data_IF_774506088587
#
_entry.id   IF_774506088587
#
_cell.length_a   1.000
_cell.length_b   1.000
_cell.length_c   1.000
_cell.angle_alpha   90.00
_cell.angle_beta   90.00
_cell.angle_gamma   90.00
#
_symmetry.space_group_name_H-M   'P 1'
#
loop_
_entity.id
_entity.type
_entity.pdbx_description
1 polymer ?
#
# COMPACT_ATOMS: atom_id res chain seq x y z
N UNK A 1 0.24 7.38 19.23
CA UNK A 1 1.88 7.78 19.09
C UNK A 1 2.58 6.18 19.46
N UNK A 2 3.10 5.55 20.04
CA UNK A 2 4.13 4.59 20.33
C UNK A 2 3.35 3.51 19.42
N UNK A 3 2.57 3.69 18.86
CA UNK A 3 2.25 2.31 18.12
C UNK A 3 2.29 2.85 16.69
N UNK A 4 1.91 3.81 16.06
CA UNK A 4 2.27 4.32 15.03
C UNK A 4 4.18 4.28 14.76
N UNK A 5 4.65 4.33 15.51
CA UNK A 5 6.18 4.42 15.82
C UNK A 5 6.79 3.22 15.72
N UNK A 6 5.77 2.03 16.52
CA UNK A 6 5.97 0.82 16.47
C UNK A 6 6.10 0.33 15.17
N UNK A 7 4.75 0.72 14.42
CA UNK A 7 4.36 -0.04 13.13
C UNK A 7 5.43 0.42 12.02
N UNK A 8 5.74 2.03 12.32
CA UNK A 8 6.52 2.59 11.47
C UNK A 8 8.33 1.91 11.09
N UNK A 9 8.24 1.65 12.62
CA UNK A 9 9.84 1.19 12.17
C UNK A 9 10.29 -0.29 11.68
N UNK A 10 8.70 -1.32 12.21
CA UNK A 10 8.43 -2.31 11.43
C UNK A 10 8.31 -2.86 10.33
N UNK A 11 7.51 -1.62 9.51
CA UNK A 11 7.15 -1.59 8.15
C UNK A 11 8.59 -1.00 7.48
N UNK A 12 9.42 -0.21 8.29
CA UNK A 12 10.73 0.22 7.48
C UNK A 12 11.45 -0.83 7.28
N UNK A 13 11.67 -2.03 8.41
CA UNK A 13 11.94 -2.90 8.01
C UNK A 13 11.89 -4.10 7.17
N UNK A 14 10.47 -4.26 6.71
CA UNK A 14 10.37 -5.31 6.03
C UNK A 14 10.51 -4.90 4.68
N UNK A 15 10.08 -3.72 4.46
CA UNK A 15 10.10 -2.54 3.31
C UNK A 15 11.64 -3.17 2.65
N UNK A 16 12.97 -2.52 3.74
CA UNK A 16 14.15 -2.46 3.60
C UNK A 16 14.62 -4.21 2.98
N UNK A 17 14.20 -5.14 3.89
CA UNK A 17 14.44 -6.15 2.73
C UNK A 17 13.40 -6.40 1.75
N UNK A 18 12.39 -6.50 1.60
CA UNK A 18 11.57 -6.58 0.29
C UNK A 18 12.68 -5.85 -0.95
N UNK A 19 12.74 -4.67 -0.41
CA UNK A 19 13.76 -3.73 -1.94
C UNK A 19 14.71 -4.89 -1.78
N UNK A 20 15.40 -5.00 -0.84
CA UNK A 20 17.29 -5.82 -0.93
C UNK A 20 16.89 -7.17 -1.76
N UNK A 21 15.72 -7.34 -1.14
CA UNK A 21 16.02 -9.21 -1.92
C UNK A 21 15.56 -8.82 -3.37
N UNK A 22 14.64 -7.73 -4.05
CA UNK A 22 14.63 -7.40 -5.02
C UNK A 22 15.83 -7.43 -6.07
N UNK A 23 16.35 -6.48 -5.33
CA UNK A 23 18.46 -5.85 -6.19
C UNK A 23 19.16 -6.70 -6.23
N UNK A 24 18.98 -7.67 -4.91
CA UNK A 24 20.14 -9.37 -5.01
C UNK A 24 19.61 -9.74 -6.35
N UNK A 25 18.31 -10.36 -6.02
CA UNK A 25 18.00 -11.31 -7.27
C UNK A 25 18.44 -11.06 -8.72
N UNK A 26 18.20 -8.96 -8.80
CA UNK A 26 18.53 -9.18 -10.45
C UNK A 26 19.76 -8.43 -10.22
N UNK A 27 20.39 -8.40 -9.43
CA UNK A 27 22.40 -8.12 -8.83
C UNK A 27 22.85 -9.69 -9.70
N UNK A 28 21.84 -10.64 -9.05
CA UNK A 28 23.18 -11.95 -9.07
C UNK A 28 22.43 -12.62 -10.31
N UNK A 29 21.20 -12.49 -10.52
CA UNK A 29 20.50 -13.13 -11.55
C UNK A 29 20.91 -12.63 -13.44
N UNK A 30 20.75 -11.24 -13.25
CA UNK A 30 20.67 -10.18 -14.53
C UNK A 30 18.93 -10.65 -15.44
N UNK A 31 18.12 -11.41 -14.25
CA UNK A 31 16.70 -11.57 -15.21
C UNK A 31 15.91 -10.62 -14.33
N UNK A 32 15.31 -9.94 -15.35
CA UNK A 32 14.20 -9.01 -15.58
C UNK A 32 13.07 -10.14 -14.72
N UNK A 33 12.80 -10.98 -15.62
CA UNK A 33 11.57 -12.15 -15.28
C UNK A 33 11.95 -12.58 -14.04
N UNK A 34 13.02 -12.62 -13.67
CA UNK A 34 12.96 -13.31 -12.14
C UNK A 34 12.51 -12.41 -11.10
N UNK A 35 13.05 -11.22 -11.18
CA UNK A 35 12.32 -9.83 -10.26
C UNK A 35 10.91 -9.86 -11.11
N UNK A 36 10.58 -9.68 -12.02
CA UNK A 36 9.10 -9.33 -12.17
C UNK A 36 8.14 -10.77 -11.84
N UNK A 37 8.37 -12.06 -11.47
CA UNK A 37 8.22 -12.72 -10.77
C UNK A 37 7.71 -12.80 -9.73
N UNK A 38 9.39 -12.07 -9.10
CA UNK A 38 9.31 -12.02 -7.51
C UNK A 38 7.76 -10.77 -7.01
N UNK A 39 7.94 -9.65 -7.63
CA UNK A 39 6.86 -9.11 -7.24
C UNK A 39 5.18 -9.05 -7.73
N UNK A 40 4.92 -9.91 -9.22
CA UNK A 40 3.46 -10.89 -9.04
C UNK A 40 3.57 -11.41 -8.06
N UNK A 41 4.17 -12.48 -7.47
CA UNK A 41 3.58 -13.40 -6.67
C UNK A 41 3.48 -12.32 -4.75
N UNK A 42 4.75 -11.63 -4.67
CA UNK A 42 4.06 -10.99 -3.78
C UNK A 42 2.44 -10.29 -3.84
N UNK A 43 2.69 -9.84 -5.23
CA UNK A 43 1.25 -8.48 -5.03
C UNK A 43 0.32 -10.00 -4.73
N UNK A 44 0.06 -11.28 -5.74
CA UNK A 44 -0.65 -11.98 -5.44
C UNK A 44 -1.11 -12.54 -3.98
N UNK A 45 0.44 -12.62 -3.49
CA UNK A 45 0.01 -13.03 -1.84
C UNK A 45 -0.27 -12.38 -0.94
N UNK A 46 -0.36 -10.99 -1.47
CA UNK A 46 -0.86 -9.82 0.02
C UNK A 46 -2.52 -10.01 -0.79
N UNK A 47 -2.45 -10.01 -2.19
CA UNK A 47 -4.51 -10.22 -2.28
C UNK A 47 -4.94 -11.44 -1.78
N UNK A 48 -4.39 -12.64 -1.72
CA UNK A 48 -4.83 -13.63 -1.50
C UNK A 48 -4.53 -13.92 0.05
N UNK A 49 -4.11 -12.88 1.13
CA UNK A 49 -3.81 -12.95 2.63
C UNK A 49 -4.59 -12.07 3.04
N UNK A 50 -4.93 -10.46 2.15
CA UNK A 50 -5.66 -9.51 3.07
C UNK A 50 -6.82 -10.05 3.42
N UNK A 51 -7.63 -10.41 2.80
CA UNK A 51 -9.04 -11.18 3.62
C UNK A 51 -8.94 -11.94 4.79
N UNK A 52 -7.80 -13.22 4.97
CA UNK A 52 -7.41 -13.95 6.11
C UNK A 52 -7.34 -12.85 7.44
N UNK A 53 -5.95 -11.95 6.93
CA UNK A 53 -5.66 -11.22 7.75
C UNK A 53 -6.72 -10.22 8.28
N UNK A 54 -7.53 -9.60 7.50
CA UNK A 54 -8.73 -8.85 7.84
C UNK A 54 -9.64 -9.48 8.75
N UNK A 55 -10.24 -11.02 8.40
CA UNK A 55 -10.85 -11.78 9.39
C UNK A 55 -9.95 -12.02 11.44
N UNK A 56 -8.67 -11.94 10.93
CA UNK A 56 -7.94 -12.04 12.15
C UNK A 56 -7.91 -11.20 13.17
N UNK A 57 -7.61 -9.79 12.13
CA UNK A 57 -8.01 -8.21 12.89
C UNK A 57 -9.19 -8.37 13.58
N UNK A 58 -10.33 -9.04 13.33
CA UNK A 58 -11.74 -8.80 13.74
C UNK A 58 -11.74 -9.11 14.90
N UNK A 59 -11.02 -10.69 14.94
CA UNK A 59 -11.28 -11.90 15.72
C UNK A 59 -10.35 -11.61 17.07
N UNK A 60 -8.90 -11.26 16.95
CA UNK A 60 -7.82 -10.96 17.87
C UNK A 60 -8.25 -9.32 18.54
N UNK A 61 -7.22 -9.23 19.72
CA UNK A 61 -7.21 -7.83 20.19
C UNK A 61 -6.15 -7.50 19.42
N UNK A 62 -6.45 -6.39 18.62
CA UNK A 62 -5.09 -5.48 17.92
C UNK A 62 -3.60 -5.46 17.93
N UNK A 63 -3.60 -6.06 19.46
CA UNK A 63 -2.29 -5.61 20.03
C UNK A 63 -1.52 -7.50 19.96
N UNK A 64 -2.71 -8.29 20.17
CA UNK A 64 -2.12 -9.57 19.43
C UNK A 64 -1.64 -10.01 18.44
N UNK A 65 -2.66 -9.65 17.43
CA UNK A 65 -2.20 -9.60 16.01
C UNK A 65 -1.25 -9.18 16.11
N UNK A 66 -0.76 -7.96 16.07
CA UNK A 66 0.67 -7.61 16.05
C UNK A 66 1.68 -8.28 16.62
N UNK A 67 1.87 -8.95 17.51
CA UNK A 67 2.63 -9.41 18.28
C UNK A 67 2.69 -11.08 17.38
N UNK A 68 1.58 -11.12 16.71
CA UNK A 68 1.46 -12.24 15.73
C UNK A 68 2.19 -12.21 14.51
N UNK A 69 2.24 -10.75 14.00
CA UNK A 69 2.72 -10.24 12.69
C UNK A 69 4.23 -10.63 13.07
N UNK A 70 4.62 -9.76 14.58
CA UNK A 70 5.98 -9.34 14.35
C UNK A 70 6.75 -10.97 14.87
N UNK A 71 6.11 -11.76 15.54
CA UNK A 71 6.73 -13.14 15.14
C UNK A 71 7.10 -14.03 13.93
N UNK A 72 5.72 -14.30 13.75
CA UNK A 72 5.93 -14.68 12.57
C UNK A 72 6.62 -13.81 10.97
N UNK A 73 7.19 -12.20 10.86
CA UNK A 73 7.94 -11.94 10.44
C UNK A 73 9.57 -12.29 10.80
N UNK A 74 9.71 -12.19 11.90
CA UNK A 74 11.22 -12.47 12.70
C UNK A 74 11.72 -14.25 12.39
N UNK A 75 10.69 -15.23 12.56
CA UNK A 75 10.68 -16.28 12.36
C UNK A 75 10.81 -16.88 10.61
N UNK A 76 10.35 -16.16 9.62
CA UNK A 76 10.49 -16.12 8.63
C UNK A 76 12.01 -15.17 8.35
N UNK A 77 12.40 -14.46 8.55
CA UNK A 77 13.61 -13.64 8.56
C UNK A 77 14.95 -14.55 8.88
N UNK A 78 14.39 -15.20 10.23
CA UNK A 78 15.50 -16.22 10.74
C UNK A 78 15.82 -17.57 9.93
N UNK A 79 14.70 -18.05 9.26
CA UNK A 79 14.71 -18.84 8.75
C UNK A 79 15.16 -18.93 7.42
N UNK A 80 14.99 -17.72 6.40
CA UNK A 80 15.86 -16.96 5.14
C UNK A 80 17.49 -16.70 6.00
N UNK A 81 17.92 -16.49 6.97
CA UNK A 81 19.49 -16.64 7.26
C UNK A 81 19.72 -18.18 7.46
N UNK A 82 19.06 -18.76 8.44
CA UNK A 82 19.61 -20.07 8.36
C UNK A 82 19.42 -20.72 6.55
N UNK A 83 18.89 -20.52 5.94
CA UNK A 83 18.82 -20.78 4.44
C UNK A 83 19.83 -20.47 3.74
N UNK A 84 20.19 -18.98 3.97
CA UNK A 84 21.36 -18.22 3.50
C UNK A 84 22.49 -18.40 3.35
N UNK A 85 22.75 -18.92 5.27
CA UNK A 85 24.11 -19.44 5.46
C UNK A 85 24.38 -20.88 5.46
N UNK A 86 23.25 -21.75 5.43
CA UNK A 86 23.97 -23.39 5.09
C UNK A 86 23.53 -23.74 3.91
N UNK A 87 22.72 -22.76 2.82
CA UNK A 87 22.99 -23.75 1.25
C UNK A 87 23.97 -22.98 0.86
N UNK A 88 25.03 -23.79 0.35
CA UNK A 88 25.98 -23.86 -0.76
C UNK A 88 25.68 -22.00 -1.91
N UNK A 89 25.83 -21.37 -2.09
CA UNK A 89 26.17 -19.88 -3.37
C UNK A 89 25.29 -20.64 -4.71
N UNK A 90 26.60 -21.33 -4.75
CA UNK A 90 26.53 -22.54 -6.09
C UNK A 90 25.12 -22.93 -6.35
N UNK A 91 24.22 -23.24 -5.37
CA UNK A 91 23.13 -23.79 -5.47
C UNK A 91 21.92 -22.98 -5.28
N UNK A 92 21.77 -22.15 -4.21
CA UNK A 92 21.20 -20.83 -3.86
C UNK A 92 20.71 -19.99 -4.97
N UNK A 93 21.82 -19.65 -6.04
CA UNK A 93 22.02 -18.89 -6.66
C UNK A 93 21.65 -19.10 -8.47
N UNK A 94 20.81 -20.48 -7.97
CA UNK A 94 20.33 -21.27 -9.65
C UNK A 94 18.93 -20.90 -9.92
N UNK A 95 18.27 -20.34 -10.11
CA UNK A 95 16.96 -20.35 -10.72
C UNK A 95 15.81 -21.65 -11.16
N UNK A 96 17.22 -22.55 -11.35
CA UNK A 96 16.39 -24.14 -12.06
C UNK A 96 16.34 -25.01 -10.44
N UNK A 97 17.01 -24.50 -9.24
CA UNK A 97 17.02 -24.86 -7.92
C UNK A 97 15.83 -24.51 -7.04
N UNK A 98 15.38 -25.38 -6.19
CA UNK A 98 14.38 -24.69 -5.61
C UNK A 98 14.25 -24.04 -4.42
N UNK A 99 15.39 -24.36 -4.02
CA UNK A 99 16.43 -23.62 -3.31
C UNK A 99 16.36 -21.67 -3.20
N UNK A 100 16.43 -21.42 -4.32
CA UNK A 100 15.85 -20.19 -4.39
C UNK A 100 14.71 -19.46 -4.57
N UNK A 101 13.78 -20.41 -4.71
CA UNK A 101 12.71 -20.22 -4.78
C UNK A 101 11.99 -20.37 -3.31
N UNK A 102 12.44 -21.42 -2.48
CA UNK A 102 12.41 -21.41 -1.12
C UNK A 102 13.07 -20.36 -0.40
N UNK A 103 14.31 -20.04 -0.47
CA UNK A 103 14.67 -18.49 0.00
C UNK A 103 14.05 -17.40 -0.15
N UNK A 104 13.61 -17.02 -1.42
CA UNK A 104 12.57 -15.71 -1.74
C UNK A 104 11.50 -16.14 -1.26
N UNK A 105 10.56 -17.12 -1.20
CA UNK A 105 9.48 -17.11 -0.79
C UNK A 105 9.07 -17.19 0.47
N UNK A 106 10.14 -17.72 1.22
CA UNK A 106 9.91 -17.49 2.85
C UNK A 106 10.28 -15.85 3.24
N UNK A 107 11.65 -15.22 2.51
CA UNK A 107 11.79 -13.77 3.12
C UNK A 107 10.53 -13.09 2.53
N UNK A 108 9.80 -13.31 1.52
CA UNK A 108 8.56 -12.81 1.16
C UNK A 108 7.44 -13.07 1.95
N UNK A 109 7.15 -14.28 2.35
CA UNK A 109 6.14 -14.41 3.08
C UNK A 109 6.31 -13.78 4.90
N UNK A 110 7.35 -13.57 4.83
CA UNK A 110 8.07 -12.45 6.12
C UNK A 110 7.51 -11.07 5.98
N UNK A 111 7.46 -11.01 4.49
CA UNK A 111 6.89 -9.10 3.86
C UNK A 111 5.69 -9.29 4.27
N UNK A 112 4.94 -10.18 3.33
CA UNK A 112 3.36 -10.24 3.39
C UNK A 112 2.73 -10.22 4.69
N UNK A 113 3.39 -11.02 5.70
CA UNK A 113 3.06 -10.85 7.41
C UNK A 113 2.35 -9.60 8.12
N UNK A 114 3.76 -8.74 7.48
CA UNK A 114 3.57 -7.27 7.88
C UNK A 114 2.50 -6.63 7.71
N UNK A 115 1.81 -7.03 6.34
CA UNK A 115 0.25 -6.37 6.06
C UNK A 115 -0.64 -6.31 6.86
N UNK A 116 -0.72 -7.41 8.15
CA UNK A 116 -1.87 -7.96 9.18
C UNK A 116 -1.51 -7.11 10.22
N UNK A 117 -0.08 -5.94 10.57
CA UNK A 117 0.30 -5.13 11.28
C UNK A 117 -0.34 -4.07 10.76
N UNK A 118 -0.72 -3.65 9.84
CA UNK A 118 -1.27 -2.56 8.92
C UNK A 118 -2.66 -2.38 8.97
N UNK A 119 -3.08 -3.72 9.00
CA UNK A 119 -4.81 -3.87 8.90
C UNK A 119 -5.08 -3.22 10.65
N UNK A 120 -4.08 -4.03 11.48
CA UNK A 120 -4.34 -3.72 12.56
C UNK A 120 -4.35 -2.43 12.55
N UNK A 121 -3.37 -1.89 12.49
CA UNK A 121 -2.97 -0.03 12.64
C UNK A 121 -4.33 0.56 12.59
N UNK A 122 -4.93 0.27 11.19
CA UNK A 122 -6.10 1.20 11.02
C UNK A 122 -6.68 1.19 11.32
N UNK A 123 -7.43 -0.15 11.88
CA UNK A 123 -8.46 -0.15 12.83
C UNK A 123 -8.10 0.18 14.08
N UNK A 124 -6.69 0.45 14.73
CA UNK A 124 -6.84 0.96 15.77
C UNK A 124 -6.53 2.42 15.91
N UNK A 125 -6.67 3.19 14.84
CA UNK A 125 -6.59 4.32 14.42
C UNK A 125 -8.14 4.74 15.12
N UNK A 126 -9.17 3.88 14.74
CA UNK A 126 -10.68 3.91 14.92
C UNK A 126 -10.45 3.51 16.72
N UNK A 127 -10.16 2.79 16.82
CA UNK A 127 -10.35 2.98 18.62
C UNK A 127 -9.20 3.81 19.24
N UNK A 128 -8.27 4.57 19.22
CA UNK A 128 -7.42 5.53 19.89
C UNK A 128 -7.66 6.79 19.74
N UNK A 129 -8.33 6.90 18.20
CA UNK A 129 -8.52 8.16 17.90
C UNK A 129 -10.01 9.01 17.88
N UNK A 130 -10.02 10.32 18.00
CA UNK A 130 -11.75 10.55 18.15
C UNK A 130 -11.91 10.92 16.47
N UNK A 131 -13.39 10.73 16.17
CA UNK A 131 -14.11 10.78 15.13
C UNK A 131 -13.49 11.58 14.30
N UNK A 132 -13.22 12.55 14.45
CA UNK A 132 -13.03 14.06 14.13
C UNK A 132 -11.73 14.02 13.59
N UNK A 133 -10.55 13.82 14.21
CA UNK A 133 -9.33 13.32 13.88
C UNK A 133 -9.09 12.38 13.32
N UNK A 134 -9.39 11.32 12.85
CA UNK A 134 -9.03 10.17 11.69
C UNK A 134 -8.39 10.92 10.63
N UNK A 135 -9.19 11.65 9.70
CA UNK A 135 -8.16 12.09 8.63
C UNK A 135 -6.91 12.75 9.11
N UNK A 136 -6.63 13.54 10.23
CA UNK A 136 -5.65 13.83 10.49
C UNK A 136 -4.60 12.24 10.64
N UNK A 137 -4.84 11.50 11.75
CA UNK A 137 -4.58 10.24 11.77
C UNK A 137 -4.08 9.22 10.83
N UNK A 138 -4.65 9.30 9.93
CA UNK A 138 -4.57 8.66 8.69
C UNK A 138 -3.38 9.27 7.72
N UNK A 139 -3.33 10.60 7.94
CA UNK A 139 -2.70 11.82 7.32
C UNK A 139 -1.03 11.30 7.85
N UNK A 140 -1.33 11.48 9.38
CA UNK A 140 0.12 11.17 9.65
C UNK A 140 0.97 9.50 9.50
N UNK A 141 -0.16 8.76 9.25
CA UNK A 141 0.08 7.25 8.73
C UNK A 141 0.92 7.33 7.42
N UNK A 142 0.49 7.73 6.98
CA UNK A 142 0.97 8.35 4.95
C UNK A 142 2.10 9.01 5.13
N UNK A 143 2.56 9.94 6.27
CA UNK A 143 3.32 10.78 6.18
C UNK A 143 5.08 9.62 6.52
N UNK A 144 4.24 8.97 7.54
CA UNK A 144 5.38 7.68 8.12
C UNK A 144 5.74 6.70 6.99
N UNK A 145 4.91 6.39 5.92
CA UNK A 145 5.00 5.42 5.14
C UNK A 145 6.13 6.03 4.31
N UNK A 146 6.07 7.53 3.92
CA UNK A 146 6.66 8.41 2.98
C UNK A 146 8.00 8.50 3.82
N UNK A 147 8.35 8.12 4.87
CA UNK A 147 9.24 8.84 5.65
C UNK A 147 10.43 7.16 5.49
N UNK A 148 9.13 6.12 5.59
CA UNK A 148 10.04 4.56 5.41
C UNK A 148 10.76 4.45 3.90
N UNK A 149 9.90 4.81 2.92
CA UNK A 149 10.01 4.26 1.38
C UNK A 149 11.40 5.07 0.64
N UNK A 150 11.38 6.55 1.21
CA UNK A 150 12.62 7.14 1.22
C UNK A 150 13.97 6.44 2.33
N UNK A 151 13.89 6.14 3.12
CA UNK A 151 14.73 5.50 4.35
C UNK A 151 15.14 4.32 3.69
N UNK A 152 14.34 2.92 3.35
CA UNK A 152 13.86 2.11 2.80
C UNK A 152 15.28 1.95 1.35
N UNK A 153 14.30 2.86 0.64
CA UNK A 153 15.45 2.55 -1.05
C UNK A 153 16.70 2.97 -0.62
N UNK A 154 17.00 4.18 0.29
CA UNK A 154 18.73 4.18 0.38
C UNK A 154 19.36 3.24 0.93
N UNK A 155 18.82 3.04 2.31
CA UNK A 155 19.60 1.71 2.74
C UNK A 155 19.66 0.48 2.35
N UNK A 156 18.54 0.08 1.68
CA UNK A 156 18.64 -1.46 0.71
C UNK A 156 19.98 -1.32 -0.37
N UNK A 157 20.31 -0.41 -1.07
CA UNK A 157 21.04 -0.15 -2.09
C UNK A 157 22.02 0.04 -1.51
N UNK A 158 22.29 0.72 -0.43
CA UNK A 158 23.49 0.60 0.63
C UNK A 158 24.16 -0.18 1.07
N UNK A 159 23.28 -1.08 1.82
CA UNK A 159 23.18 -2.47 2.29
C UNK A 159 24.27 -3.65 1.43
N UNK A 160 22.70 -3.44 0.57
CA UNK A 160 23.47 -4.72 -0.89
C UNK A 160 24.55 -4.57 -1.47
N UNK A 161 24.79 -3.18 -2.31
CA UNK A 161 25.54 -2.67 -2.76
C UNK A 161 27.17 -2.89 -1.60
N UNK A 162 27.26 -2.82 -0.37
CA UNK A 162 28.44 -2.46 0.16
C UNK A 162 28.90 -3.98 1.20
N UNK A 163 27.57 -4.15 1.44
CA UNK A 163 27.38 -5.77 2.92
C UNK A 163 27.09 -6.67 2.26
N UNK A 164 26.26 -6.71 0.76
CA UNK A 164 25.57 -7.92 0.15
C UNK A 164 24.44 -8.52 0.85
N UNK A 165 23.89 -9.34 0.93
CA UNK A 165 22.59 -9.88 0.82
C UNK A 165 22.81 -10.64 2.40
N UNK A 166 23.96 -11.31 2.60
CA UNK A 166 24.21 -12.05 4.12
C UNK A 166 24.03 -11.41 4.94
N UNK A 167 24.96 -9.98 5.13
CA UNK A 167 25.00 -8.84 5.86
C UNK A 167 23.36 -8.31 6.17
N UNK A 168 22.80 -8.05 4.81
CA UNK A 168 21.63 -7.38 4.87
C UNK A 168 20.38 -8.14 5.36
N UNK A 169 20.02 -9.25 5.19
CA UNK A 169 18.95 -10.39 6.32
C UNK A 169 19.92 -10.51 7.53
N UNK A 170 20.95 -10.10 8.05
CA UNK A 170 20.93 -10.23 9.04
C UNK A 170 20.99 -9.08 10.00
N UNK A 171 21.05 -7.98 9.52
CA UNK A 171 20.55 -6.61 9.78
C UNK A 171 19.14 -6.34 9.89
N UNK A 172 18.30 -6.95 9.03
CA UNK A 172 17.14 -7.11 8.51
C UNK A 172 16.19 -7.95 10.10
N UNK A 173 17.12 -8.99 10.08
CA UNK A 173 16.30 -9.68 11.12
C UNK A 173 16.48 -9.03 12.76
N UNK A 174 17.80 -9.01 13.23
CA UNK A 174 18.17 -7.76 14.67
C UNK A 174 17.17 -6.60 14.75
N UNK A 175 16.94 -6.20 13.27
CA UNK A 175 15.94 -4.85 13.26
C UNK A 175 14.53 -5.01 13.64
N UNK A 176 13.89 -6.41 13.22
CA UNK A 176 12.26 -6.50 13.45
C UNK A 176 12.75 -7.34 14.71
N UNK A 177 13.41 -7.63 15.32
CA UNK A 177 13.13 -7.73 17.14
C UNK A 177 13.17 -6.15 17.92
N UNK A 178 13.74 -5.11 17.08
CA UNK A 178 13.20 -3.89 17.87
C UNK A 178 11.46 -3.73 18.45
N UNK A 179 11.24 -3.79 17.50
CA UNK A 179 9.74 -3.18 17.19
C UNK A 179 9.05 -4.29 17.89
N UNK A 180 9.46 -5.68 17.96
CA UNK A 180 9.23 -6.67 18.98
C UNK A 180 9.04 -6.90 20.36
N UNK A 181 10.12 -6.25 20.31
CA UNK A 181 10.36 -6.22 21.89
C UNK A 181 9.93 -4.91 22.37
N UNK A 182 9.75 -3.66 21.99
CA UNK A 182 9.19 -2.46 22.11
C UNK A 182 7.15 -2.41 21.75
N UNK A 183 7.00 -3.42 21.19
CA UNK A 183 5.55 -4.01 21.39
C UNK A 183 5.18 -4.58 22.66
N UNK A 184 5.78 -5.54 23.09
CA UNK A 184 6.16 -6.22 24.08
C UNK A 184 5.52 -5.39 25.59
N UNK A 185 5.96 -4.07 25.40
CA UNK A 185 6.16 -3.02 26.33
C UNK A 185 5.19 -2.25 26.60
N UNK A 186 4.22 -2.13 25.43
CA UNK A 186 2.94 -1.21 25.11
C UNK A 186 1.81 -2.14 25.74
N UNK A 187 1.10 -0.93 26.19
CA UNK A 187 -0.45 -1.62 26.79
C UNK A 187 -1.51 -0.85 25.84
N UNK A 188 -2.09 -1.33 24.93
CA UNK A 188 -3.09 -1.32 23.96
C UNK A 188 -4.46 -1.30 25.00
N UNK A 189 -5.41 0.40 25.24
CA UNK A 189 -6.41 -0.27 25.66
C UNK A 189 -7.82 -0.61 24.90
N UNK A 190 -8.12 -2.08 24.83
CA UNK A 190 -8.71 -2.47 23.86
C UNK A 190 -10.06 -3.08 24.70
N UNK A 191 -11.29 -2.86 24.43
CA UNK A 191 -12.63 -3.96 24.33
C UNK A 191 -12.15 -5.40 24.26
N UNK A 192 -12.99 -6.16 25.27
CA UNK A 192 -12.92 -7.52 24.70
C UNK A 192 -13.39 -7.90 23.59
N UNK A 193 -12.72 -8.26 22.86
CA UNK A 193 -13.59 -8.96 22.02
C UNK A 193 -14.36 -10.09 22.05
N UNK A 194 -15.78 -9.89 21.73
CA UNK A 194 -16.55 -11.31 22.23
C UNK A 194 -16.60 -12.78 21.07
N UNK A 195 -15.51 -13.54 21.36
CA UNK A 195 -15.85 -14.53 20.51
C UNK A 195 -17.01 -15.24 20.00
N UNK A 196 -16.97 -15.55 18.78
CA UNK A 196 -18.24 -15.61 18.27
C UNK A 196 -16.93 -17.11 17.78
N UNK A 197 -17.75 -18.65 18.56
CA UNK A 197 -16.87 -20.21 18.19
C UNK A 197 -17.68 -20.04 16.72
N UNK A 198 -18.53 -19.92 15.90
CA UNK A 198 -19.00 -20.61 14.50
C UNK A 198 -19.01 -19.47 13.47
N UNK A 199 -17.73 -18.79 13.98
CA UNK A 199 -16.96 -17.67 12.76
C UNK A 199 -16.00 -18.80 11.96
N UNK A 200 -16.48 -18.59 10.43
CA UNK A 200 -14.96 -19.45 10.09
C UNK A 200 -13.66 -18.50 9.56
N UNK A 201 -12.66 -19.41 9.42
CA UNK A 201 -11.27 -18.45 9.05
C UNK A 201 -10.81 -17.40 8.73
N UNK A 202 -12.16 -17.55 7.19
CA UNK A 202 -11.92 -16.52 6.34
C UNK A 202 -13.55 -16.25 6.12
N UNK A 203 -13.91 -14.89 6.46
CA UNK A 203 -15.37 -14.71 6.21
C UNK A 203 -15.32 -13.79 5.02
N UNK A 204 -15.57 -14.33 3.94
CA UNK A 204 -15.58 -13.09 2.93
C UNK A 204 -16.96 -12.82 2.53
N UNK A 205 -18.51 -13.95 3.16
CA UNK A 205 -19.45 -13.27 2.80
C UNK A 205 -19.80 -12.32 4.02
N UNK A 206 -19.55 -12.64 5.31
CA UNK A 206 -19.48 -11.50 6.38
C UNK A 206 -19.00 -10.04 5.69
N UNK A 207 -17.67 -10.32 5.13
CA UNK A 207 -16.99 -9.16 4.45
C UNK A 207 -17.81 -8.29 3.68
N UNK A 208 -18.25 -9.11 2.72
CA UNK A 208 -19.19 -8.60 1.37
C UNK A 208 -20.65 -8.28 2.49
N UNK A 209 -21.34 -8.62 3.52
CA UNK A 209 -22.31 -8.88 3.77
C UNK A 209 -22.47 -7.49 4.50
N UNK A 210 -21.24 -6.99 5.47
CA UNK A 210 -21.03 -5.61 6.23
C UNK A 210 -20.73 -4.61 4.96
N UNK A 211 -19.57 -5.04 4.18
CA UNK A 211 -20.03 -4.02 2.64
C UNK A 211 -20.49 -3.58 1.92
N UNK A 212 -21.22 -4.69 1.75
CA UNK A 212 -23.00 -3.93 0.74
C UNK A 212 -23.79 -3.68 2.23
N UNK A 213 -23.86 -3.72 2.97
CA UNK A 213 -25.06 -3.12 4.40
C UNK A 213 -25.00 -2.14 4.40
N UNK A 214 -23.37 -1.42 4.11
CA UNK A 214 -23.46 0.44 3.99
C UNK A 214 -23.63 0.73 2.46
N UNK A 215 -24.78 1.58 2.41
CA UNK A 215 -24.86 1.88 0.89
C UNK A 215 -24.00 2.65 0.48
N UNK A 216 -23.45 2.27 -0.45
CA UNK A 216 -22.18 2.73 -1.56
C UNK A 216 -20.98 2.54 -1.60
N UNK A 217 -20.81 1.98 -0.21
CA UNK A 217 -19.12 1.58 0.40
C UNK A 217 -18.65 0.69 -0.70
N UNK A 218 -19.41 -0.54 -1.31
CA UNK A 218 -19.15 -1.63 -2.52
C UNK A 218 -18.71 -0.58 -3.15
N UNK A 219 -19.07 0.73 -3.84
CA UNK A 219 -18.70 1.40 -5.43
C UNK A 219 -17.91 1.87 -5.06
N UNK A 220 -17.48 2.06 -3.88
CA UNK A 220 -16.37 3.03 -3.31
C UNK A 220 -15.02 2.21 -3.40
N UNK A 221 -15.01 1.14 -3.21
CA UNK A 221 -13.85 0.15 -3.03
C UNK A 221 -13.68 -0.31 -4.59
N UNK A 222 -14.50 -0.74 -5.58
CA UNK A 222 -14.49 -0.75 -6.72
C UNK A 222 -14.12 0.23 -7.46
N UNK A 223 -14.63 1.48 -7.04
CA UNK A 223 -13.42 2.75 -7.44
C UNK A 223 -12.24 2.65 -7.38
N UNK A 224 -11.92 2.45 -5.96
CA UNK A 224 -10.42 2.64 -5.58
C UNK A 224 -9.39 1.23 -6.70
N UNK A 225 -10.00 0.26 -6.70
CA UNK A 225 -9.94 -1.07 -7.46
C UNK A 225 -9.23 -0.52 -8.71
N UNK A 226 -10.32 0.45 -9.47
CA UNK A 226 -10.19 0.88 -11.09
C UNK A 226 -8.87 1.84 -10.60
N UNK A 227 -8.55 2.72 -9.89
CA UNK A 227 -7.88 3.80 -9.45
C UNK A 227 -6.74 3.22 -9.61
N UNK A 228 -6.57 2.13 -8.89
CA UNK A 228 -5.22 1.20 -8.37
C UNK A 228 -4.74 0.56 -10.00
N UNK A 229 -5.80 0.39 -10.69
CA UNK A 229 -5.56 -0.70 -12.01
C UNK A 229 -5.17 0.51 -13.25
N UNK A 230 -5.33 1.95 -13.11
CA UNK A 230 -5.10 2.59 -13.97
C UNK A 230 -3.55 3.54 -13.39
N UNK A 231 -3.68 3.69 -11.90
CA UNK A 231 -2.23 3.79 -11.57
C UNK A 231 -0.88 2.93 -11.60
N UNK A 232 -1.31 1.77 -11.54
CA UNK A 232 -0.26 0.66 -11.83
C UNK A 232 0.38 0.81 -13.11
N UNK A 233 -0.21 1.32 -14.30
CA UNK A 233 0.52 1.73 -15.18
C UNK A 233 1.36 2.69 -15.02
N UNK A 234 1.50 4.13 -14.58
CA UNK A 234 2.23 4.44 -13.58
C UNK A 234 3.77 4.21 -13.33
N UNK A 235 3.02 3.31 -12.52
CA UNK A 235 3.96 2.75 -11.26
C UNK A 235 4.87 1.60 -12.17
N UNK A 236 4.24 0.83 -12.80
CA UNK A 236 5.21 -0.41 -13.69
C UNK A 236 5.94 0.55 -15.42
N UNK A 237 5.98 1.37 -15.72
CA UNK A 237 6.23 2.23 -16.61
C UNK A 237 7.75 3.44 -16.30
N UNK A 238 6.65 4.13 -14.89
CA UNK A 238 7.48 5.14 -14.60
C UNK A 238 9.00 4.93 -14.07
N UNK A 239 9.83 3.90 -14.03
CA UNK A 239 10.76 3.61 -14.54
C UNK A 239 11.75 3.67 -15.83
N UNK A 240 11.32 2.89 -16.86
CA UNK A 240 10.88 2.58 -17.79
C UNK A 240 11.48 4.49 -18.48
N UNK A 241 10.59 5.14 -17.87
CA UNK A 241 10.62 6.47 -18.60
C UNK A 241 11.04 7.39 -17.83
N UNK A 242 11.72 6.93 -16.91
CA UNK A 242 13.06 8.04 -16.44
C UNK A 242 14.18 7.56 -16.62
N UNK A 243 14.21 6.34 -16.57
CA UNK A 243 15.55 6.01 -17.20
C UNK A 243 15.80 6.26 -18.81
N UNK A 244 15.30 6.95 -19.73
CA UNK A 244 14.80 7.41 -21.03
C UNK A 244 15.65 8.96 -20.78
N UNK A 245 15.43 9.48 -19.71
CA UNK A 245 15.61 10.67 -19.74
C UNK A 245 16.87 11.48 -18.63
N UNK A 246 17.16 10.07 -17.58
CA UNK A 246 18.09 10.34 -16.30
C UNK A 246 19.02 9.06 -16.89
N UNK A 247 20.57 9.31 -16.46
CA UNK A 247 20.95 8.14 -15.74
C UNK A 247 20.53 6.93 -14.74
N UNK A 248 20.80 6.01 -14.56
CA UNK A 248 20.48 5.53 -13.51
C UNK A 248 20.45 5.86 -12.03
N UNK A 249 21.96 6.39 -11.49
CA UNK A 249 22.32 7.28 -10.59
C UNK A 249 21.24 8.94 -10.36
N UNK A 250 21.21 8.93 -11.58
CA UNK A 250 20.38 10.58 -11.29
C UNK A 250 18.77 9.95 -10.95
N UNK A 251 18.14 9.28 -11.65
CA UNK A 251 17.25 8.49 -11.75
C UNK A 251 16.69 8.28 -9.97
N UNK A 252 17.88 7.51 -9.49
CA UNK A 252 17.38 6.91 -8.34
C UNK A 252 17.67 8.74 -6.84
N UNK A 253 18.36 9.23 -7.29
CA UNK A 253 18.17 10.79 -6.65
C UNK A 253 17.01 11.71 -6.80
N UNK A 254 16.20 11.47 -8.33
CA UNK A 254 15.08 11.88 -8.84
C UNK A 254 13.81 11.58 -8.37
N UNK A 255 13.93 10.07 -7.79
CA UNK A 255 12.52 9.57 -7.15
C UNK A 255 12.73 9.80 -5.77
N UNK A 256 14.15 9.70 -5.32
CA UNK A 256 14.23 9.70 -3.45
C UNK A 256 13.93 11.07 -3.64
N UNK A 257 13.87 11.90 -4.36
CA UNK A 257 13.22 13.57 -4.03
C UNK A 257 12.19 13.78 -4.06
N UNK A 258 11.65 12.76 -5.64
CA UNK A 258 10.23 13.14 -5.20
C UNK A 258 8.91 12.08 -4.71
N UNK A 259 10.06 11.39 -3.66
CA UNK A 259 9.29 10.34 -2.40
C UNK A 259 8.80 11.43 -1.68
N UNK A 260 10.05 12.49 -1.59
CA UNK A 260 9.40 13.45 -0.46
C UNK A 260 8.04 14.05 -0.13
N UNK A 261 7.62 14.27 -1.45
CA UNK A 261 6.24 13.98 -1.87
C UNK A 261 5.02 13.68 -1.16
N UNK A 262 5.32 12.24 -0.66
CA UNK A 262 4.33 11.25 0.13
C UNK A 262 4.43 11.87 1.87
N UNK A 263 5.69 12.25 1.86
CA UNK A 263 5.63 12.99 3.45
C UNK A 263 5.14 14.50 3.24
N UNK A 264 5.08 15.14 2.66
CA UNK A 264 5.08 16.45 2.28
C UNK A 264 3.01 16.46 2.52
N UNK A 265 2.60 15.49 1.06
CA UNK A 265 1.08 14.79 1.38
C UNK A 265 0.44 14.62 2.61
N UNK A 266 1.20 13.74 3.47
CA UNK A 266 0.74 12.87 4.83
C UNK A 266 0.52 13.93 5.71
N UNK A 267 1.82 14.86 6.00
CA UNK A 267 1.96 16.14 7.09
C UNK A 267 0.58 17.17 6.57
N UNK A 268 0.59 17.69 5.13
CA UNK A 268 -0.79 18.22 4.90
C UNK A 268 -2.44 17.78 5.51
N UNK A 269 -2.46 16.48 5.37
CA UNK A 269 -3.55 15.50 5.76
C UNK A 269 -3.20 16.01 7.21
N UNK A 270 -2.62 15.23 8.03
CA UNK A 270 -2.26 15.29 9.37
C UNK A 270 -2.91 16.68 9.71
N UNK A 271 -2.42 18.24 8.68
CA UNK A 271 -2.58 19.34 9.46
C UNK A 271 -4.10 20.17 9.34
N UNK A 272 -4.25 19.43 8.26
CA UNK A 272 -5.19 20.29 7.55
C UNK A 272 -6.96 19.24 7.69
N UNK A 273 -6.70 17.70 7.44
CA UNK A 273 -7.45 16.97 7.24
C UNK A 273 -8.24 17.01 5.86
N UNK A 274 -9.14 15.61 5.68
CA UNK A 274 -9.67 16.02 4.50
C UNK A 274 -11.33 16.85 4.40
N UNK A 275 -10.70 17.95 5.14
CA UNK A 275 -12.56 18.28 4.93
C UNK A 275 -14.07 17.92 5.27
N UNK A 276 -15.06 18.15 5.29
CA UNK A 276 -15.98 17.61 5.84
C UNK A 276 -16.73 16.86 5.05
N UNK A 277 -16.45 16.08 3.61
CA UNK A 277 -16.79 15.24 2.76
C UNK A 277 -15.20 15.03 2.31
N UNK A 278 -14.67 13.83 2.86
CA UNK A 278 -13.54 12.96 2.65
C UNK A 278 -14.25 12.50 1.10
N UNK A 279 -15.10 11.44 0.77
CA UNK A 279 -15.65 10.84 0.06
C UNK A 279 -15.42 12.21 -1.72
N UNK A 280 -16.08 13.64 -1.67
CA UNK A 280 -16.06 14.23 -2.76
C UNK A 280 -14.00 14.41 -2.78
N UNK A 281 -13.45 14.98 -1.43
CA UNK A 281 -12.01 15.19 -1.90
C UNK A 281 -11.50 13.95 -2.16
N UNK A 282 -11.46 12.86 -1.92
CA UNK A 282 -10.99 11.83 -2.93
C UNK A 282 -11.49 11.38 -4.08
N UNK A 283 -12.25 11.70 -4.70
CA UNK A 283 -12.43 11.61 -6.17
C UNK A 283 -11.84 12.77 -6.98
N UNK A 284 -12.08 14.45 -6.29
CA UNK A 284 -11.35 15.18 -6.62
C UNK A 284 -9.58 15.13 -7.01
N UNK A 285 -9.39 14.11 -5.67
CA UNK A 285 -7.59 14.41 -5.98
C UNK A 285 -7.16 13.18 -6.42
N UNK A 286 -8.42 12.37 -7.56
CA UNK A 286 -7.88 11.02 -8.25
C UNK A 286 -8.51 12.03 -9.91
N UNK A 287 -9.50 13.18 -9.75
CA UNK A 287 -9.32 13.83 -11.21
C UNK A 287 -8.05 14.78 -11.29
N UNK A 288 -7.21 14.82 -10.52
CA UNK A 288 -6.69 16.12 -10.28
C UNK A 288 -4.78 14.72 -10.69
N UNK A 289 -4.82 13.68 -10.09
CA UNK A 289 -4.06 13.09 -10.24
C UNK A 289 -4.04 12.51 -11.85
N UNK A 290 -5.39 12.03 -12.48
CA UNK A 290 -5.13 11.93 -13.50
C UNK A 290 -4.92 13.46 -14.85
N UNK A 291 -5.27 14.48 -14.36
CA UNK A 291 -4.87 15.46 -15.03
C UNK A 291 -3.28 15.27 -15.32
N UNK A 292 -2.97 15.13 -13.96
CA UNK A 292 -1.29 15.60 -13.54
C UNK A 292 -0.55 14.04 -14.55
N UNK A 293 -1.54 12.74 -14.61
CA UNK A 293 -0.75 12.35 -15.32
C UNK A 293 -0.81 12.21 -16.55
N UNK A 294 -1.53 12.91 -17.22
CA UNK A 294 -2.27 13.28 -18.96
C UNK A 294 -0.78 14.65 -19.22
N UNK A 295 0.14 14.88 -18.13
CA UNK A 295 0.36 16.61 -17.97
C UNK A 295 1.76 16.21 -18.10
N UNK A 296 2.49 15.95 -16.85
CA UNK A 296 3.90 15.72 -16.95
C UNK A 296 4.73 14.88 -17.76
N UNK A 297 4.01 13.91 -18.84
CA UNK A 297 4.81 13.17 -20.08
C UNK A 297 4.52 13.96 -20.95
N UNK A 298 3.70 15.60 -20.97
CA UNK A 298 3.26 15.61 -22.81
C UNK A 298 4.68 16.28 -23.63
N UNK A 299 5.83 16.34 -22.83
CA UNK A 299 7.07 16.94 -23.23
C UNK A 299 8.07 15.58 -22.64
N UNK A 300 9.03 15.87 -23.03
CA UNK A 300 10.32 15.48 -22.63
C UNK A 300 11.45 16.57 -21.65
N UNK A 301 10.47 17.12 -20.80
CA UNK A 301 11.02 18.32 -20.06
C UNK A 301 11.27 17.57 -18.83
N UNK A 302 13.07 17.45 -18.05
CA UNK A 302 12.77 16.73 -16.86
C UNK A 302 12.32 17.57 -15.75
N UNK A 303 11.83 18.88 -16.06
CA UNK A 303 11.46 19.66 -14.82
C UNK A 303 10.23 19.33 -14.77
N UNK A 304 9.42 19.14 -15.95
CA UNK A 304 8.06 18.89 -15.92
C UNK A 304 7.77 17.87 -15.13
N UNK A 305 8.54 16.50 -15.43
CA UNK A 305 8.63 14.85 -15.26
C UNK A 305 8.76 15.26 -13.66
N UNK A 306 9.84 15.38 -13.28
CA UNK A 306 10.09 15.98 -12.33
C UNK A 306 8.73 16.32 -10.71
N UNK A 307 8.76 17.66 -11.27
CA UNK A 307 7.93 18.28 -10.74
C UNK A 307 5.87 17.63 -10.65
N UNK A 308 5.65 16.79 -11.77
CA UNK A 308 4.28 16.14 -12.01
C UNK A 308 4.63 14.85 -11.14
N UNK A 309 5.86 14.15 -10.92
CA UNK A 309 5.62 12.85 -9.82
C UNK A 309 5.55 13.11 -8.48
N UNK A 310 6.63 14.52 -8.92
CA UNK A 310 6.39 14.79 -7.27
C UNK A 310 4.91 15.56 -6.88
N UNK A 311 4.57 16.18 -7.29
CA UNK A 311 3.04 16.79 -7.04
C UNK A 311 1.60 15.05 -6.60
N UNK A 312 1.86 14.07 -7.54
CA UNK A 312 1.70 12.91 -7.78
C UNK A 312 1.71 12.34 -6.53
N UNK A 313 2.79 12.35 -6.03
CA UNK A 313 3.27 11.36 -4.48
C UNK A 313 2.66 12.06 -3.38
N UNK A 314 2.62 13.70 -3.66
CA UNK A 314 2.14 14.38 -2.11
C UNK A 314 0.39 14.30 -3.01
N UNK A 315 -0.12 13.94 -3.81
CA UNK A 315 -1.79 13.70 -3.24
C UNK A 315 -2.17 12.43 -3.04
N UNK A 316 -1.55 11.69 -3.25
CA UNK A 316 -1.52 9.74 -3.22
C UNK A 316 -1.79 9.87 -1.35
N UNK A 317 -1.12 9.87 -0.37
CA UNK A 317 -1.25 9.92 0.69
C UNK A 317 -2.88 10.52 1.11
N UNK A 318 -3.07 11.40 0.66
CA UNK A 318 -4.81 12.27 1.04
C UNK A 318 -5.64 11.40 0.08
N UNK A 319 -5.25 10.63 -0.56
CA UNK A 319 -6.27 9.74 -1.71
C UNK A 319 -6.54 8.57 -0.67
N UNK A 320 -5.69 7.69 0.04
CA UNK A 320 -5.78 6.39 0.72
C UNK A 320 -6.33 7.11 2.44
N UNK A 321 -5.59 8.26 3.11
CA UNK A 321 -6.28 8.86 4.30
C UNK A 321 -7.60 9.02 3.86
N UNK A 322 -8.48 9.09 2.48
CA UNK A 322 -9.84 9.39 2.71
C UNK A 322 -10.65 7.96 2.45
N UNK A 323 -9.89 6.99 2.08
CA UNK A 323 -10.61 6.18 1.64
C UNK A 323 -10.84 4.83 3.34
N UNK A 324 -9.48 5.28 3.81
CA UNK A 324 -9.63 4.57 5.45
C UNK A 324 -10.83 5.37 6.10
N UNK A 325 -10.45 6.63 6.04
CA UNK A 325 -11.36 7.40 6.95
C UNK A 325 -12.70 7.13 6.49
N UNK A 326 -13.29 7.46 5.00
CA UNK A 326 -14.41 6.76 4.74
C UNK A 326 -14.97 5.39 5.78
N UNK A 327 -14.32 4.42 5.51
CA UNK A 327 -14.49 3.31 6.06
C UNK A 327 -14.13 3.08 7.48
N UNK A 328 -13.45 3.67 8.56
CA UNK A 328 -13.54 3.95 9.69
C UNK A 328 -14.92 4.42 10.26
N UNK A 329 -15.27 6.03 9.52
CA UNK A 329 -16.52 6.15 9.83
C UNK A 329 -17.87 5.18 9.72
N UNK A 330 -18.14 4.54 8.98
CA UNK A 330 -19.64 3.88 8.36
C UNK A 330 -19.21 2.51 8.64
N UNK A 331 -18.26 1.87 8.83
CA UNK A 331 -18.34 0.47 9.08
C UNK A 331 -18.28 0.47 10.74
N UNK A 332 -18.89 -0.83 11.30
CA UNK A 332 -18.78 -0.64 12.74
C UNK A 332 -17.79 -1.45 13.37
N UNK A 333 -17.11 -1.05 14.05
CA UNK A 333 -15.61 -1.41 14.64
C UNK A 333 -15.23 -2.92 14.46
N UNK A 334 -16.29 -3.66 14.99
CA UNK A 334 -15.93 -5.36 15.11
C UNK A 334 -15.80 -5.94 13.31
N UNK A 335 -16.16 -5.21 12.31
CA UNK A 335 -16.22 -5.68 11.03
C UNK A 335 -15.23 -4.87 10.50
N UNK A 336 -14.48 -3.64 10.68
CA UNK A 336 -13.39 -3.12 9.85
C UNK A 336 -12.22 -3.53 9.53
N UNK A 337 -11.50 -4.64 10.02
CA UNK A 337 -10.99 -5.67 9.65
C UNK A 337 -11.27 -6.32 8.29
N UNK A 338 -12.63 -6.81 8.29
CA UNK A 338 -13.23 -7.80 7.30
C UNK A 338 -13.28 -6.75 5.65
N UNK A 339 -13.90 -5.52 6.41
CA UNK A 339 -13.70 -4.89 5.41
C UNK A 339 -12.37 -4.66 4.43
N UNK A 340 -11.84 -4.05 5.49
CA UNK A 340 -9.91 -3.28 5.16
C UNK A 340 -9.25 -4.70 4.53
N UNK A 341 -9.64 -6.10 4.69
CA UNK A 341 -9.15 -6.68 4.39
C UNK A 341 -9.91 -7.57 2.94
N UNK A 342 -11.08 -7.00 2.75
CA UNK A 342 -11.70 -7.53 1.31
C UNK A 342 -11.56 -5.98 0.58
N UNK A 343 -11.38 -4.97 1.10
CA UNK A 343 -10.74 -3.96 0.47
C UNK A 343 -9.32 -3.86 -0.51
N UNK A 344 -8.65 -4.26 0.31
CA UNK A 344 -6.96 -4.96 0.18
C UNK A 344 -7.10 -5.92 -0.63
N UNK A 345 -8.37 -6.57 -0.96
CA UNK A 345 -8.05 -7.96 -2.07
C UNK A 345 -8.28 -7.23 -3.42
N UNK A 346 -9.29 -6.62 -3.26
CA UNK A 346 -9.88 -6.01 -4.43
C UNK A 346 -8.93 -4.53 -5.06
N UNK A 347 -8.10 -4.27 -4.85
CA UNK A 347 -6.82 -3.44 -4.87
C UNK A 347 -5.50 -4.05 -5.23
N UNK A 348 -5.08 -4.87 -4.65
CA UNK A 348 -4.13 -5.53 -4.38
C UNK A 348 -4.32 -6.75 -5.91
N UNK A 349 -5.19 -7.34 -6.46
CA UNK A 349 -5.23 -7.90 -7.37
C UNK A 349 -5.49 -6.96 -8.29
N UNK A 350 -5.14 -5.57 -8.51
CA UNK A 350 -5.64 -4.56 -9.85
C UNK A 350 -4.53 -4.45 -9.97
N UNK A 351 -3.07 -4.32 -9.32
CA UNK A 351 -1.70 -4.41 -9.64
C UNK A 351 -1.11 -5.23 -11.20
N UNK A 352 -1.04 -7.13 -9.93
CA UNK A 352 -0.41 -7.98 -11.05
C UNK A 352 -0.74 -8.00 -12.31
N UNK A 353 -2.56 -7.52 -12.84
CA UNK A 353 -3.15 -7.42 -14.00
C UNK A 353 -2.65 -6.10 -14.82
N UNK A 354 -2.28 -4.86 -14.21
CA UNK A 354 -1.94 -4.00 -15.28
C UNK A 354 -0.32 -4.14 -15.24
N UNK A 355 0.19 -4.60 -14.46
CA UNK A 355 1.75 -5.45 -15.33
C UNK A 355 2.47 -5.99 -15.87
N UNK A 356 1.17 -7.43 -15.85
CA UNK A 356 1.25 -8.35 -16.77
C UNK A 356 0.27 -7.85 -18.32
N UNK A 357 -0.36 -6.60 -18.46
CA UNK A 357 -1.14 -6.81 -19.89
C UNK A 357 -0.44 -5.43 -19.82
N UNK A 358 0.18 -4.39 -18.93
CA UNK A 358 0.38 -2.91 -19.55
C UNK A 358 1.81 -3.46 -20.32
N UNK A 359 2.84 -4.01 -20.03
CA UNK A 359 4.21 -3.94 -20.14
C UNK A 359 4.29 -4.97 -22.03
N UNK A 360 3.37 -5.59 -21.76
CA UNK A 360 3.56 -6.39 -23.59
C UNK A 360 2.70 -5.43 -24.38
N UNK A 361 1.76 -4.99 -23.99
CA UNK A 361 1.04 -3.75 -24.72
C UNK A 361 1.68 -2.24 -25.10
N UNK A 362 2.80 -2.16 -24.11
CA UNK A 362 3.69 -1.15 -24.18
C UNK A 362 4.86 -1.32 -25.42
N UNK A 363 5.31 -2.50 -24.99
CA UNK A 363 6.58 -2.90 -25.96
C UNK A 363 6.16 -3.79 -27.20
N UNK A 364 5.21 -4.20 -27.25
CA UNK A 364 5.03 -4.73 -29.30
C UNK A 364 4.00 -4.01 -29.56
N UNK A 365 2.98 -3.63 -28.90
CA UNK A 365 1.99 -3.11 -29.91
C UNK A 365 2.52 -0.86 -29.64
N UNK A 366 2.26 -0.26 -28.37
CA UNK A 366 2.22 0.92 -28.18
C UNK A 366 3.57 2.00 -28.73
N UNK A 367 4.65 1.54 -28.12
CA UNK A 367 6.05 2.00 -28.86
C UNK A 367 6.29 1.82 -30.24
N UNK A 368 6.45 0.63 -30.86
CA UNK A 368 6.43 0.53 -32.23
C UNK A 368 5.51 1.74 -33.09
N UNK A 369 3.67 1.82 -32.18
CA UNK A 369 3.10 2.80 -32.94
C UNK A 369 3.39 3.92 -32.74
N UNK A 370 4.18 4.26 -31.50
CA UNK A 370 4.20 5.94 -31.77
C UNK A 370 5.76 6.08 -32.33
N UNK A 371 6.62 5.19 -32.08
CA UNK A 371 8.01 5.53 -33.17
C UNK A 371 7.28 5.24 -34.98
N UNK A 372 6.59 5.20 -35.23
CA UNK A 372 6.32 5.22 -36.71
C UNK A 372 5.65 6.17 -37.25
N UNK A 373 5.23 6.53 -38.56
CA UNK A 373 4.67 7.45 -39.17
C UNK A 373 3.37 7.96 -38.37
N UNK A 374 2.61 7.03 -38.26
CA UNK A 374 0.93 6.73 -37.98
C UNK A 374 1.24 7.25 -36.81
N UNK A 375 1.80 7.33 -35.48
CA UNK A 375 1.66 7.40 -34.25
C UNK A 375 2.29 9.04 -34.06
N UNK A 376 3.33 9.31 -35.07
CA UNK A 376 3.66 10.32 -35.11
C UNK A 376 2.67 11.34 -35.71
N UNK A 377 2.17 11.43 -37.29
CA UNK A 377 1.20 11.60 -37.50
C UNK A 377 -0.61 11.88 -36.28
N UNK A 378 -0.74 11.38 -35.76
CA UNK A 378 -1.90 10.99 -35.01
C UNK A 378 -1.59 12.05 -33.68
N UNK A 379 -0.62 12.11 -32.69
CA UNK A 379 -0.34 12.09 -31.69
C UNK A 379 1.08 12.57 -31.31
N UNK A 380 1.87 13.27 -32.55
CA UNK A 380 3.27 13.76 -32.47
C UNK A 380 2.66 15.27 -32.25
N UNK A 381 2.10 15.88 -32.76
CA UNK A 381 1.28 17.63 -31.83
C UNK A 381 0.82 17.43 -30.94
N UNK A 382 0.67 16.84 -30.06
CA UNK A 382 0.15 16.39 -28.65
C UNK A 382 1.98 15.89 -27.54
N UNK A 383 2.31 15.11 -27.67
CA UNK A 383 3.35 14.03 -26.99
C UNK A 383 4.67 14.39 -27.76
N UNK A 384 4.83 14.92 -28.89
CA UNK A 384 6.18 15.00 -29.47
C UNK A 384 6.61 14.06 -30.22
N UNK A 385 8.39 14.54 -30.42
CA UNK A 385 8.41 12.93 -31.56
C UNK A 385 10.06 12.17 -30.24
N UNK A 386 10.28 10.94 -30.31
CA UNK A 386 10.56 10.57 -29.11
C UNK A 386 10.57 9.01 -28.87
N UNK A 387 11.29 8.22 -29.03
CA UNK A 387 11.09 6.47 -28.41
C UNK A 387 10.92 6.21 -27.07
N UNK A 388 10.62 7.28 -26.06
CA UNK A 388 9.70 7.61 -24.48
C UNK A 388 8.08 8.06 -24.82
N UNK A 389 7.67 8.40 -26.20
CA UNK A 389 6.30 8.96 -26.49
C UNK A 389 5.30 7.98 -26.02
N UNK A 390 6.14 6.73 -26.51
CA UNK A 390 4.99 5.23 -26.52
C UNK A 390 4.38 5.16 -25.02
N UNK A 391 5.69 5.19 -24.07
CA UNK A 391 5.34 5.21 -22.63
C UNK A 391 4.33 6.44 -22.67
N UNK A 392 4.64 7.63 -22.92
CA UNK A 392 3.86 8.92 -22.70
C UNK A 392 2.49 8.96 -22.86
N UNK A 393 2.23 8.49 -24.53
CA UNK A 393 1.00 8.10 -24.63
C UNK A 393 0.03 6.88 -23.67
N UNK A 394 0.53 6.29 -22.94
CA UNK A 394 -0.04 5.00 -22.24
C UNK A 394 -0.15 5.94 -21.09
N UNK A 395 0.79 6.68 -19.95
CA UNK A 395 0.52 7.96 -18.90
C UNK A 395 -0.97 8.84 -19.52
N UNK A 396 -0.83 9.41 -20.20
CA UNK A 396 -1.88 10.06 -20.70
C UNK A 396 -3.21 9.36 -21.12
N UNK A 397 -3.09 8.22 -21.56
CA UNK A 397 -4.53 7.17 -21.63
C UNK A 397 -4.54 6.87 -19.88
N UNK A 398 -4.10 6.53 -19.23
CA UNK A 398 -3.95 6.57 -17.82
C UNK A 398 -4.69 7.68 -17.00
N UNK A 399 -4.07 8.40 -17.12
CA UNK A 399 -4.64 9.89 -16.84
C UNK A 399 -6.64 10.20 -17.10
N UNK A 400 -6.19 10.07 -18.42
CA UNK A 400 -7.89 10.45 -18.94
C UNK A 400 -9.01 8.69 -18.09
N UNK A 401 -8.18 7.74 -18.39
CA UNK A 401 -9.19 6.51 -17.50
C UNK A 401 -9.38 6.97 -15.71
N UNK A 402 -8.30 8.04 -15.40
CA UNK A 402 -8.64 8.27 -13.71
C UNK A 402 -10.09 9.47 -13.96
N UNK A 403 -9.36 10.24 -14.84
CA UNK A 403 -10.65 11.41 -14.77
C UNK A 403 -12.00 11.01 -15.10
N UNK A 404 -11.74 9.96 -16.12
CA UNK A 404 -13.33 9.83 -16.88
C UNK A 404 -13.84 8.25 -15.69
N UNK A 405 -13.18 7.95 -14.24
CA UNK A 405 -13.53 7.37 -13.50
C UNK A 405 -13.98 8.14 -11.88
N UNK A 406 -13.31 9.25 -12.23
CA UNK A 406 -13.49 10.41 -10.88
C UNK A 406 -15.07 10.72 -11.20
N UNK A 407 -15.63 10.92 -12.48
CA UNK A 407 -16.20 11.88 -13.06
C UNK A 407 -17.41 10.99 -13.08
N UNK A 408 -17.19 10.07 -13.34
CA UNK A 408 -18.39 9.20 -13.70
C UNK A 408 -19.09 8.51 -12.09
N UNK A 409 -17.84 8.20 -11.16
CA UNK A 409 -18.24 7.99 -9.77
C UNK A 409 -18.87 9.15 -9.17
N UNK A 410 -18.87 10.63 -9.82
CA UNK A 410 -18.91 11.66 -8.84
C UNK A 410 -20.85 12.34 -9.20
N UNK A 411 -20.96 11.53 -10.43
CA UNK A 411 -22.48 11.43 -10.58
C UNK A 411 -22.76 10.10 -10.63
N UNK A 412 -22.93 9.22 -9.95
CA UNK A 412 -23.28 8.08 -9.38
C UNK A 412 -24.05 8.53 -8.07
N UNK A 413 -25.43 7.55 -7.84
CA UNK A 413 -25.97 7.45 -7.03
C UNK A 413 -25.41 7.12 -5.75
N UNK A 414 -24.46 5.88 -5.80
CA UNK A 414 -23.75 5.47 -4.76
C UNK A 414 -22.99 6.75 -4.26
N UNK A 415 -22.44 7.26 -4.65
CA UNK A 415 -21.30 8.67 -4.27
C UNK A 415 -22.09 9.60 -3.35
N UNK A 416 -23.50 9.90 -3.77
CA UNK A 416 -24.55 10.60 -3.01
C UNK A 416 -24.75 10.05 -1.79
N UNK A 417 -25.22 8.62 -2.02
CA UNK A 417 -25.71 7.91 -0.74
C UNK A 417 -24.33 7.60 -0.13
N UNK A 418 -23.30 7.30 -0.47
CA UNK A 418 -22.32 6.76 0.53
C UNK A 418 -21.85 8.68 1.52
N UNK A 419 -21.93 9.51 0.47
CA UNK A 419 -21.55 10.98 1.31
C UNK A 419 -22.47 11.35 2.41
N UNK A 420 -23.87 11.04 2.30
CA UNK A 420 -24.80 11.08 3.14
C UNK A 420 -24.66 9.98 4.07
N UNK A 421 -24.28 8.36 4.08
CA UNK A 421 -23.98 8.05 5.28
C UNK A 421 -23.10 8.07 6.07
N UNK A 422 -21.76 8.71 5.49
CA UNK A 422 -20.73 9.58 6.29
C UNK A 422 -21.09 10.71 7.18
N UNK A 423 -22.21 11.53 6.55
CA UNK A 423 -22.36 12.63 7.28
C UNK A 423 -23.40 12.32 8.47
N UNK A 424 -24.42 11.49 7.94
CA UNK A 424 -25.48 10.86 9.20
C UNK A 424 -24.67 9.91 10.03
N UNK A 425 -23.58 8.95 10.14
CA UNK A 425 -23.35 7.96 10.62
C UNK A 425 -22.54 8.62 12.03
N UNK A 426 -23.39 7.74 13.22
CA UNK A 426 -22.64 8.25 14.56
C UNK A 426 -21.36 7.49 14.33
N UNK A 427 -20.57 8.50 15.17
CA UNK A 427 -19.12 7.86 15.63
C UNK A 427 -19.37 6.54 15.79
N UNK A 428 -18.64 5.72 15.16
CA UNK A 428 -17.87 3.84 15.41
C UNK A 428 -17.21 4.38 16.66
N UNK A 429 -17.83 4.66 17.51
CA UNK A 429 -16.67 4.65 18.95
C UNK A 429 -16.78 2.70 19.25
N UNK A 430 -15.39 2.89 20.27
CA UNK A 430 -15.34 1.30 20.80
C UNK A 430 -17.19 1.37 21.63
N UNK A 431 -17.50 0.14 21.34
CA UNK A 431 -18.49 -0.15 22.42
C UNK A 431 -18.29 0.36 23.85
N UNK A 432 -18.90 1.45 24.53
CA UNK A 432 -19.34 1.54 25.72
C UNK A 432 -18.46 0.65 26.38
N UNK A 433 -17.46 0.66 27.24
CA UNK A 433 -16.83 -0.04 28.45
C UNK A 433 -18.34 0.24 29.34
N UNK A 434 -18.80 -1.43 29.31
CA UNK A 434 -19.86 -1.10 30.44
C UNK A 434 -19.40 -0.77 31.44
N UNK A 435 -20.45 0.57 31.82
CA UNK A 435 -20.63 1.21 32.61
C UNK A 435 -20.16 0.84 34.33
N UNK A 436 -18.95 0.58 35.08
CA UNK A 436 -18.65 -0.28 35.69
C UNK A 436 -19.46 0.27 36.79
N UNK A 437 -20.13 -1.06 36.94
CA UNK A 437 -21.57 -1.10 38.37
C UNK A 437 -20.78 -0.62 39.36
N UNK A 438 -21.73 0.32 39.91
CA UNK A 438 -21.24 1.05 41.17
C UNK A 438 -21.26 -0.03 42.43
N UNK A 439 -20.27 -0.05 43.09
CA UNK A 439 -20.13 -0.94 44.08
C UNK A 439 -21.56 -1.25 44.87
N UNK A 440 -22.33 -1.87 44.44
CA UNK A 440 -23.54 -2.50 45.15
C UNK A 440 -23.51 -1.57 46.96
N UNK A 441 -23.86 -0.88 47.41
CA UNK A 441 -23.85 -0.31 48.86
C UNK A 441 -24.47 -1.64 49.66
N UNK A 442 -23.80 -2.48 50.77
CA UNK A 442 -23.96 -3.00 51.14
C UNK A 442 -25.00 -2.63 52.47
N UNK A 443 -26.19 -3.22 52.38
CA UNK A 443 -27.09 -2.61 53.18
C UNK A 443 -26.44 -2.77 55.10
N UNK A 444 -25.91 -2.04 55.51
CA UNK A 444 -25.54 -1.84 56.95
C UNK A 444 -26.92 -2.96 57.85
N UNK A 445 -26.33 -3.62 58.80
CA UNK A 445 -26.71 -4.18 59.90
C UNK A 445 -25.90 -3.68 61.18
#
# INVERSE_FOLDING_TARGET
>A
MHVLINTAVAGLTTNFLWFAVVFWVYLETRSILATGVLGGVYMILIAACSMWFGSLVDRLRKHRVMLISAWATLASFILGCAIYFTVPSTVLLRLDRPWFWIFTLIVLAGCVVELLRNLALSTTVTLLVPVERHANANGLVGTVQGLAFIATSVFSGLSIGLLGMGATIVIATVFVAVPLVHLHLLKIPEPVVARDPDRSAVDFRGGMAAMLAVPGLFALVIFSMFNNLSSGAFMALLDPYGLTMFSVEVWGLVFGLASTGFVVGGLLVAKFGLGENPVRTMLLLVGVLGVLGMVFTIREWPWLFIAGIWLFMVIMPAVEAAEQTVIQRVVPFEKQGRVFGLAMTFEAAAAPITSLLIAPIAEFWIVPYMAGPAGQHDWGWLLGEGESRGIGLIFWWSGVAMVLIAVGASLTRSYRTLSRSYATAQPAGPPAAEAAVPPSESPGA
#
